data_IF_460884626113
#
_entry.id   IF_460884626113
#
_cell.length_a   1.000
_cell.length_b   1.000
_cell.length_c   1.000
_cell.angle_alpha   90.00
_cell.angle_beta   90.00
_cell.angle_gamma   90.00
#
_symmetry.space_group_name_H-M   'P 1'
#
loop_
_entity.id
_entity.type
_entity.pdbx_description
1 polymer ?
#
# COMPACT_ATOMS: atom_id res chain seq x y z
N UNK A 1 60.26 25.58 -46.14
CA UNK A 1 60.08 25.33 -44.99
C UNK A 1 59.20 25.67 -44.29
N UNK A 2 58.44 27.27 -44.75
CA UNK A 2 57.12 27.88 -43.80
C UNK A 2 55.88 27.33 -44.23
N UNK A 3 55.78 26.85 -45.53
CA UNK A 3 54.45 25.75 -46.19
C UNK A 3 54.27 24.74 -44.88
N UNK A 4 55.09 24.30 -44.74
CA UNK A 4 54.93 22.67 -43.60
C UNK A 4 54.86 23.16 -42.26
N UNK A 5 55.22 24.02 -41.51
CA UNK A 5 54.85 24.74 -40.54
C UNK A 5 53.24 25.17 -40.70
N UNK A 6 52.94 25.94 -41.62
CA UNK A 6 51.48 26.37 -41.52
C UNK A 6 50.56 25.13 -41.62
N UNK A 7 50.99 24.33 -42.22
CA UNK A 7 49.77 23.03 -42.78
C UNK A 7 49.63 22.60 -41.14
N UNK A 8 50.99 22.06 -40.20
CA UNK A 8 50.77 21.60 -39.51
C UNK A 8 49.57 22.46 -38.52
N UNK A 9 50.16 23.12 -38.09
CA UNK A 9 49.11 24.33 -37.00
C UNK A 9 47.64 24.55 -37.98
N UNK A 10 47.08 24.71 -38.48
CA UNK A 10 45.61 24.37 -38.80
C UNK A 10 45.21 23.14 -38.59
N UNK A 11 46.06 21.97 -38.88
CA UNK A 11 45.29 20.78 -38.51
C UNK A 11 45.35 20.05 -36.74
N UNK A 12 46.69 20.81 -36.39
CA UNK A 12 46.34 21.14 -35.10
C UNK A 12 45.20 21.67 -34.00
N UNK A 13 44.71 22.99 -34.64
CA UNK A 13 43.93 23.68 -34.30
C UNK A 13 42.71 23.25 -34.75
N UNK A 14 42.72 22.56 -36.10
CA UNK A 14 41.32 21.54 -35.68
C UNK A 14 41.17 20.70 -35.54
N UNK A 15 41.60 19.82 -34.85
CA UNK A 15 41.82 18.77 -34.22
C UNK A 15 41.54 18.86 -32.87
N UNK A 16 42.20 20.22 -32.39
CA UNK A 16 41.83 20.82 -30.68
C UNK A 16 40.19 21.08 -30.52
N UNK A 17 39.85 21.75 -31.50
CA UNK A 17 38.47 22.29 -31.77
C UNK A 17 37.53 21.14 -31.95
N UNK A 18 37.83 20.15 -32.88
CA UNK A 18 37.15 18.74 -32.63
C UNK A 18 36.76 18.06 -31.34
N UNK A 19 38.22 17.55 -30.85
CA UNK A 19 38.09 17.39 -29.30
C UNK A 19 37.26 17.86 -28.29
N UNK A 20 37.55 19.57 -28.11
CA UNK A 20 37.05 20.03 -27.75
C UNK A 20 35.47 20.57 -27.65
N UNK A 21 34.69 19.93 -28.87
CA UNK A 21 33.34 19.78 -29.38
C UNK A 21 32.54 18.30 -28.80
N UNK A 22 33.58 17.98 -28.36
CA UNK A 22 33.73 16.68 -28.34
C UNK A 22 32.89 16.29 -26.40
N UNK A 23 33.55 16.98 -25.99
CA UNK A 23 33.90 17.11 -24.09
C UNK A 23 32.41 18.01 -23.79
N UNK A 24 31.88 18.67 -24.51
CA UNK A 24 30.70 19.38 -23.97
C UNK A 24 29.25 18.89 -24.31
N UNK A 25 29.17 17.60 -24.46
CA UNK A 25 28.12 17.07 -24.62
C UNK A 25 27.83 15.81 -23.41
N UNK A 26 28.17 15.92 -22.23
CA UNK A 26 27.61 15.46 -21.42
C UNK A 26 27.10 15.62 -20.28
N UNK A 27 25.76 16.73 -20.82
CA UNK A 27 24.62 16.96 -20.10
C UNK A 27 24.38 15.91 -19.30
N UNK A 28 24.54 15.62 -17.65
CA UNK A 28 24.07 14.91 -16.80
C UNK A 28 22.63 15.44 -17.18
N UNK A 29 21.75 15.31 -17.42
CA UNK A 29 20.32 15.39 -17.00
C UNK A 29 20.26 15.12 -15.58
N UNK A 30 20.23 16.11 -14.53
CA UNK A 30 20.07 15.84 -13.05
C UNK A 30 18.16 15.20 -13.33
N UNK A 31 18.17 14.54 -12.83
CA UNK A 31 16.96 13.74 -12.70
C UNK A 31 16.65 14.47 -11.64
N UNK A 32 15.88 15.43 -11.95
CA UNK A 32 14.59 16.18 -10.84
C UNK A 32 14.11 15.31 -9.58
N UNK A 33 14.64 14.83 -8.64
CA UNK A 33 14.20 13.43 -8.32
C UNK A 33 12.62 14.39 -8.03
N UNK A 34 11.66 13.68 -7.83
CA UNK A 34 10.55 14.13 -8.01
C UNK A 34 10.17 14.40 -6.25
N UNK A 35 9.78 15.90 -5.87
CA UNK A 35 9.66 16.13 -4.12
C UNK A 35 8.82 15.25 -3.53
N UNK A 36 9.42 14.31 -2.66
CA UNK A 36 8.83 13.47 -1.88
C UNK A 36 7.32 13.85 -1.39
N UNK A 37 6.19 13.54 -1.54
CA UNK A 37 4.87 14.07 -0.83
C UNK A 37 4.33 13.02 -0.18
N UNK A 38 4.25 13.76 1.05
CA UNK A 38 3.71 12.74 2.14
C UNK A 38 2.34 12.19 1.81
N UNK A 39 2.32 10.90 2.33
CA UNK A 39 1.19 9.67 1.62
C UNK A 39 -0.11 10.81 1.64
N UNK A 40 -0.81 10.37 0.88
CA UNK A 40 -2.30 11.03 0.28
C UNK A 40 -3.15 10.07 1.06
N UNK A 41 -4.17 10.33 1.42
CA UNK A 41 -5.22 9.41 2.27
C UNK A 41 -6.13 9.34 0.65
N UNK A 42 -5.50 8.07 0.25
CA UNK A 42 -6.71 7.51 -1.33
C UNK A 42 -6.15 6.23 -1.32
N UNK A 43 -7.26 5.62 -1.44
CA UNK A 43 -7.69 3.92 -1.63
C UNK A 43 -9.04 3.91 -2.96
N UNK A 44 -8.90 2.53 -3.17
CA UNK A 44 -10.23 2.20 -4.15
C UNK A 44 -10.58 1.09 -3.10
N UNK A 45 -12.08 1.07 -2.89
CA UNK A 45 -13.12 -0.15 -2.55
C UNK A 45 -13.56 -0.73 -3.46
N UNK A 46 -13.45 -1.78 -3.30
CA UNK A 46 -13.81 -3.03 -4.53
C UNK A 46 -14.60 -4.07 -3.65
N UNK A 47 -16.21 -3.77 -3.33
CA UNK A 47 -17.08 -4.42 -3.17
C UNK A 47 -17.31 -5.55 -3.82
N UNK A 48 -18.41 -6.43 -3.47
CA UNK A 48 -18.63 -7.66 -3.28
C UNK A 48 -18.94 -8.14 -4.47
N UNK A 49 -19.82 -7.03 -4.60
CA UNK A 49 -20.74 -6.68 -6.44
C UNK A 49 -20.28 -6.21 -7.65
N UNK A 50 -18.67 -6.06 -7.39
CA UNK A 50 -17.76 -5.76 -8.12
C UNK A 50 -17.44 -4.34 -8.66
N UNK A 51 -18.88 -3.53 -7.73
CA UNK A 51 -18.50 -1.71 -7.57
C UNK A 51 -17.19 -1.41 -7.25
N UNK A 52 -16.81 -0.38 -8.19
CA UNK A 52 -15.28 0.14 -7.60
C UNK A 52 -16.15 1.80 -6.97
N UNK A 53 -15.46 1.84 -6.04
CA UNK A 53 -15.43 2.98 -5.34
C UNK A 53 -14.18 3.51 -4.98
N UNK A 54 -13.69 5.17 -5.52
CA UNK A 54 -12.95 5.42 -5.43
C UNK A 54 -13.11 6.54 -3.89
N UNK A 55 -11.37 6.00 -2.76
CA UNK A 55 -11.67 7.10 -1.43
C UNK A 55 -11.11 8.02 -1.15
N UNK A 56 -11.26 8.72 -0.77
CA UNK A 56 -10.10 10.26 -0.89
C UNK A 56 -10.25 11.46 -1.17
N UNK A 57 -11.56 10.96 -2.00
CA UNK A 57 -11.54 12.88 -2.85
C UNK A 57 -13.10 13.21 -2.36
N UNK A 58 -13.75 12.50 -1.69
CA UNK A 58 -15.12 12.58 -1.69
C UNK A 58 -15.61 12.67 -0.14
N UNK A 59 -16.36 13.75 0.35
CA UNK A 59 -16.67 14.14 1.44
C UNK A 59 -18.08 12.99 1.79
N UNK A 60 -18.15 12.37 2.87
CA UNK A 60 -18.99 11.34 3.07
C UNK A 60 -19.77 10.87 2.37
N UNK A 61 -19.55 9.69 2.08
CA UNK A 61 -20.10 8.50 1.57
C UNK A 61 -20.72 7.36 2.35
N UNK A 62 -21.96 7.11 2.09
CA UNK A 62 -22.82 5.83 2.70
C UNK A 62 -23.36 4.93 1.33
N UNK A 63 -22.56 3.90 1.53
CA UNK A 63 -22.39 2.74 0.85
C UNK A 63 -23.66 1.57 1.71
N UNK A 64 -24.55 1.20 0.81
CA UNK A 64 -25.53 0.16 1.51
C UNK A 64 -25.35 -1.18 0.45
N UNK A 65 -24.54 -2.27 1.36
CA UNK A 65 -24.28 -3.63 0.86
C UNK A 65 -24.83 -4.78 1.64
N UNK A 66 -25.37 -5.66 1.01
CA UNK A 66 -25.90 -6.53 1.85
C UNK A 66 -26.37 -6.65 3.46
N UNK A 67 -27.26 -5.55 3.63
CA UNK A 67 -27.51 -4.94 5.11
C UNK A 67 -26.02 -4.45 5.94
N UNK A 68 -25.25 -4.08 5.18
CA UNK A 68 -23.99 -3.69 5.81
C UNK A 68 -24.12 -1.95 5.36
N UNK A 69 -23.73 -1.26 6.47
CA UNK A 69 -23.49 0.23 6.27
C UNK A 69 -21.86 0.42 5.94
N UNK A 70 -21.49 1.33 4.73
CA UNK A 70 -20.26 1.04 4.65
C UNK A 70 -20.31 3.03 4.67
N UNK A 71 -19.43 3.79 5.82
CA UNK A 71 -19.93 4.94 5.44
C UNK A 71 -17.71 5.68 5.38
N UNK A 72 -17.70 6.52 4.69
CA UNK A 72 -16.37 6.88 4.08
C UNK A 72 -16.45 7.86 4.58
N UNK A 73 -15.61 9.26 5.22
CA UNK A 73 -14.93 10.01 5.42
C UNK A 73 -13.56 10.67 5.30
N UNK A 74 -13.13 11.61 5.94
CA UNK A 74 -11.65 12.21 5.73
C UNK A 74 -10.87 11.50 6.68
N UNK A 75 -11.31 10.98 8.02
CA UNK A 75 -11.07 9.77 8.85
C UNK A 75 -11.03 8.73 8.49
N UNK A 76 -11.47 8.06 7.27
CA UNK A 76 -11.07 7.19 7.20
C UNK A 76 -12.50 6.00 6.78
N UNK A 77 -12.81 4.57 6.09
CA UNK A 77 -13.64 3.55 5.58
C UNK A 77 -13.78 3.16 7.14
N UNK A 78 -15.38 3.01 7.84
CA UNK A 78 -15.95 2.82 8.72
C UNK A 78 -17.36 1.95 8.39
N UNK A 79 -16.94 0.82 9.07
CA UNK A 79 -18.29 -0.38 8.55
C UNK A 79 -19.28 -0.90 9.64
N UNK A 80 -20.25 -0.56 9.10
CA UNK A 80 -21.34 -0.57 10.48
C UNK A 80 -22.66 -1.58 10.49
N UNK A 81 -22.29 -2.71 10.63
CA UNK A 81 -23.46 -4.29 10.69
C UNK A 81 -23.91 -4.04 11.65
N UNK A 82 -25.53 -3.98 11.48
CA UNK A 82 -26.75 -4.38 12.32
C UNK A 82 -26.78 -5.69 12.57
N UNK A 83 -26.20 -6.39 11.63
CA UNK A 83 -27.35 -7.62 11.57
C UNK A 83 -26.17 -8.56 10.76
N UNK A 84 -25.64 -9.69 11.23
CA UNK A 84 -24.75 -11.33 10.78
C UNK A 84 -25.63 -11.51 9.81
N UNK A 85 -25.52 -11.26 8.37
CA UNK A 85 -25.48 -11.74 7.00
C UNK A 85 -25.30 -12.66 7.15
N UNK A 86 -26.13 -13.94 6.47
CA UNK A 86 -26.09 -15.08 6.35
C UNK A 86 -25.20 -15.87 5.17
N UNK A 87 -24.02 -14.30 4.74
CA UNK A 87 -23.25 -15.16 3.18
C UNK A 87 -21.72 -14.31 4.01
N UNK A 88 -21.11 -14.73 3.85
CA UNK A 88 -19.12 -14.13 3.95
C UNK A 88 -19.50 -13.31 2.47
N UNK A 89 -19.84 -11.62 2.70
CA UNK A 89 -19.35 -10.88 1.22
C UNK A 89 -18.02 -10.62 1.63
N UNK A 90 -16.73 -10.41 0.65
CA UNK A 90 -15.66 -10.03 1.03
C UNK A 90 -15.83 -8.57 0.11
N UNK A 91 -15.31 -7.52 0.75
CA UNK A 91 -14.81 -6.45 0.03
C UNK A 91 -13.09 -6.08 -0.01
N UNK A 92 -12.33 -5.87 -1.00
CA UNK A 92 -10.70 -5.31 -1.08
C UNK A 92 -11.33 -4.20 -1.09
N UNK A 93 -10.16 -3.53 -0.11
CA UNK A 93 -9.52 -2.29 -0.10
C UNK A 93 -8.13 -2.19 -0.84
N UNK A 94 -7.54 -1.33 -1.69
CA UNK A 94 -6.80 -1.20 -2.53
C UNK A 94 -5.88 0.44 -2.31
N UNK A 95 -4.78 0.17 -1.61
CA UNK A 95 -3.74 1.56 -1.87
C UNK A 95 -2.72 1.64 -2.71
N UNK A 96 -3.19 2.24 -3.55
CA UNK A 96 -2.46 2.75 -4.20
C UNK A 96 -0.70 3.21 -3.97
N UNK A 97 0.27 3.66 -4.93
CA UNK A 97 1.30 4.11 -4.69
C UNK A 97 1.33 5.57 -4.23
N UNK A 98 1.96 5.61 -2.89
CA UNK A 98 2.16 7.34 -2.24
C UNK A 98 0.78 7.11 -1.61
N UNK A 99 -0.14 6.21 -1.78
CA UNK A 99 -1.30 6.43 -1.13
C UNK A 99 -1.31 5.69 0.51
N UNK A 100 -2.43 6.28 1.53
CA UNK A 100 -1.90 5.35 2.94
C UNK A 100 -3.96 5.48 2.98
N UNK A 101 -4.38 4.53 3.98
CA UNK A 101 -5.34 4.56 4.27
C UNK A 101 -6.20 3.62 5.74
N UNK A 102 -7.11 4.64 6.49
CA UNK A 102 -7.50 3.75 7.31
C UNK A 102 -9.19 3.52 7.06
N UNK A 103 -8.87 2.09 7.43
CA UNK A 103 -9.97 1.74 7.91
C UNK A 103 -10.62 0.74 9.32
N UNK A 104 -11.56 0.94 9.63
CA UNK A 104 -12.41 0.08 10.41
C UNK A 104 -13.37 -1.03 10.81
N UNK A 105 -12.74 -2.16 10.48
CA UNK A 105 -13.24 -2.93 10.24
C UNK A 105 -14.97 -3.59 11.25
N UNK A 106 -15.77 -4.29 11.01
CA UNK A 106 -16.81 -4.73 11.53
C UNK A 106 -17.11 -5.09 13.19
N UNK A 107 -15.89 -5.71 13.52
CA UNK A 107 -15.53 -5.60 14.58
C UNK A 107 -15.20 -5.04 15.49
N UNK A 108 -14.74 -3.61 14.74
CA UNK A 108 -14.03 -2.85 15.56
C UNK A 108 -12.49 -2.41 15.45
N UNK A 109 -11.90 -3.56 14.83
CA UNK A 109 -10.54 -3.70 14.68
C UNK A 109 -10.13 -2.47 13.27
N UNK A 110 -9.29 -1.26 13.78
CA UNK A 110 -8.85 -0.43 13.15
C UNK A 110 -7.47 -1.02 12.43
N UNK A 111 -6.97 -0.92 10.93
CA UNK A 111 -6.52 -1.04 10.30
C UNK A 111 -5.83 0.13 9.37
N UNK A 112 -4.31 0.07 9.51
CA UNK A 112 -3.89 0.84 9.12
C UNK A 112 -3.11 0.46 7.99
N UNK A 113 -3.32 0.80 6.40
CA UNK A 113 -3.00 0.16 5.25
C UNK A 113 -1.72 1.58 4.55
N UNK A 114 -0.43 0.71 4.33
CA UNK A 114 0.42 1.65 3.81
C UNK A 114 0.17 1.63 1.91
N UNK A 115 1.17 2.53 1.07
CA UNK A 115 1.61 2.33 0.15
C UNK A 115 1.43 1.21 -0.64
N UNK A 116 0.84 0.89 -1.79
CA UNK A 116 1.14 -0.23 -2.71
C UNK A 116 0.40 -1.79 -1.82
N UNK A 117 -0.54 -1.40 -0.69
CA UNK A 117 -1.41 -2.47 -0.03
C UNK A 117 -2.57 -2.71 -0.28
N UNK A 118 -2.42 -4.39 -0.59
CA UNK A 118 -4.27 -4.52 -0.69
C UNK A 118 -4.88 -5.28 0.23
N UNK A 119 -5.82 -5.20 1.10
CA UNK A 119 -6.84 -6.07 1.89
C UNK A 119 -7.86 -6.47 1.71
N UNK A 120 -8.17 -7.97 2.08
CA UNK A 120 -9.22 -8.36 1.13
C UNK A 120 -9.92 -8.87 2.42
N UNK A 121 -10.86 -8.92 2.75
CA UNK A 121 -11.98 -8.71 4.42
C UNK A 121 -12.96 -9.00 3.93
N UNK A 122 -14.30 -9.42 4.90
CA UNK A 122 -15.39 -9.66 5.26
C UNK A 122 -15.95 -8.50 5.42
N UNK A 123 -17.24 -8.13 4.75
CA UNK A 123 -18.70 -6.81 5.36
C UNK A 123 -18.71 -7.23 6.59
N UNK A 124 -19.18 -8.44 7.29
CA UNK A 124 -19.12 -8.62 8.79
C UNK A 124 -18.56 -10.11 8.93
N UNK A 125 -18.22 -10.32 10.12
CA UNK A 125 -17.33 -11.59 10.45
C UNK A 125 -18.56 -12.27 11.10
N UNK A 126 -18.74 -13.46 10.30
CA UNK A 126 -19.68 -14.65 10.77
C UNK A 126 -18.58 -15.71 11.43
N UNK A 127 -19.00 -16.33 12.57
CA UNK A 127 -18.31 -17.83 12.85
C UNK A 127 -17.31 -17.91 13.76
N UNK A 128 -16.11 -18.75 13.96
CA UNK A 128 -15.16 -18.78 14.85
C UNK A 128 -14.31 -18.07 14.84
N UNK A 129 -13.81 -17.39 14.00
CA UNK A 129 -12.42 -16.54 13.60
C UNK A 129 -12.98 -15.69 12.46
N UNK A 130 -11.75 -14.75 12.82
CA UNK A 130 -11.68 -13.12 12.20
C UNK A 130 -10.85 -13.36 11.06
N UNK A 131 -10.82 -13.63 10.05
CA UNK A 131 -10.13 -13.79 9.06
C UNK A 131 -9.61 -12.67 7.81
N UNK A 132 -8.75 -11.97 7.51
CA UNK A 132 -8.42 -11.17 6.47
C UNK A 132 -7.02 -11.58 5.69
N UNK A 133 -7.11 -11.46 4.31
CA UNK A 133 -5.89 -11.42 3.33
C UNK A 133 -5.18 -9.88 3.23
N UNK A 134 -3.82 -10.28 3.43
CA UNK A 134 -3.01 -8.79 3.23
C UNK A 134 -1.95 -9.36 2.71
N UNK A 135 -2.00 -8.52 1.27
CA UNK A 135 -0.47 -8.33 0.59
C UNK A 135 -0.30 -6.51 0.60
N UNK A 136 1.31 -6.34 0.94
CA UNK A 136 1.74 -5.02 0.72
C UNK A 136 1.95 -5.16 2.58
N UNK A 137 1.57 -3.79 3.26
CA UNK A 137 1.97 -3.38 4.57
C UNK A 137 0.69 -2.96 5.39
N UNK A 138 0.26 -2.93 6.40
CA UNK A 138 -0.72 -3.14 7.05
C UNK A 138 -0.22 -2.90 8.55
N UNK A 139 -0.19 -1.84 9.56
CA UNK A 139 -0.31 -1.73 11.00
C UNK A 139 -2.08 -2.22 11.26
N UNK A 140 -1.71 -3.27 12.54
CA UNK A 140 -3.41 -3.44 12.90
C UNK A 140 -3.48 -3.32 14.53
N UNK A 141 -4.56 -2.48 14.77
CA UNK A 141 -5.09 -2.48 15.96
C UNK A 141 -6.52 -3.36 16.38
N UNK A 142 -5.78 -4.91 16.95
CA UNK A 142 -7.30 -5.42 16.54
C UNK A 142 -8.00 -5.29 18.01
N UNK A 143 -9.48 -5.78 17.65
CA UNK A 143 -10.46 -5.18 18.88
C UNK A 143 -10.09 -6.65 19.63
N UNK A 144 -9.94 -6.72 20.77
CA UNK A 144 -9.85 -7.59 22.02
C UNK A 144 -11.08 -8.98 21.81
N UNK A 145 -11.23 -9.97 21.43
CA UNK A 145 -11.93 -10.91 21.62
C UNK A 145 -11.14 -12.43 21.89
N UNK A 146 -11.00 -12.99 22.63
CA UNK A 146 -10.51 -14.06 23.43
C UNK A 146 -11.43 -15.36 22.64
N UNK A 147 -12.48 -15.26 22.26
CA UNK A 147 -13.76 -16.11 21.71
C UNK A 147 -13.47 -16.65 20.26
N UNK A 148 -13.12 -15.34 19.61
CA UNK A 148 -13.00 -14.99 18.20
C UNK A 148 -11.58 -14.79 17.70
N UNK A 149 -10.36 -15.59 17.59
CA UNK A 149 -9.16 -15.06 17.32
C UNK A 149 -9.17 -14.33 15.87
N UNK A 150 -8.86 -13.53 15.51
CA UNK A 150 -8.23 -12.64 14.36
C UNK A 150 -7.13 -12.97 13.65
N UNK A 151 -6.92 -13.29 12.72
CA UNK A 151 -6.18 -14.01 12.01
C UNK A 151 -6.10 -13.24 10.62
N UNK A 152 -4.52 -12.77 9.98
CA UNK A 152 -4.25 -12.47 9.00
C UNK A 152 -3.54 -12.74 8.28
N UNK A 153 -3.72 -12.92 6.89
CA UNK A 153 -2.94 -14.66 6.24
C UNK A 153 -2.32 -13.33 5.15
N UNK A 154 -1.38 -14.16 4.39
CA UNK A 154 -0.35 -13.56 3.97
C UNK A 154 -0.22 -14.98 2.89
N UNK A 155 0.57 -14.68 1.79
CA UNK A 155 1.00 -15.40 0.45
C UNK A 155 2.42 -16.73 1.45
N UNK A 156 2.69 -16.02 2.53
CA UNK A 156 4.09 -16.74 3.15
C UNK A 156 3.58 -17.31 4.60
N UNK A 157 2.72 -16.67 5.12
CA UNK A 157 2.14 -16.34 6.43
C UNK A 157 1.34 -16.04 7.39
N UNK A 158 0.47 -16.97 8.21
CA UNK A 158 -0.22 -16.94 9.23
C UNK A 158 -0.14 -16.00 10.48
N UNK A 159 -0.43 -14.83 10.58
CA UNK A 159 -0.62 -14.08 11.59
C UNK A 159 -2.25 -14.26 12.40
N UNK A 160 -1.93 -14.96 13.85
CA UNK A 160 -2.71 -15.27 14.98
C UNK A 160 -3.20 -14.24 16.10
N UNK A 161 -4.29 -13.57 16.61
CA UNK A 161 -3.51 -13.05 17.67
C UNK A 161 -5.57 -12.75 18.16
N UNK A 162 -5.09 -11.99 19.58
CA UNK A 162 -6.48 -12.10 20.52
C UNK A 162 -7.07 -10.62 21.05
N UNK A 163 -5.97 -9.96 20.33
CA UNK A 163 -6.20 -8.40 20.54
C UNK A 163 -5.22 -8.08 21.15
N UNK A 164 -4.21 -7.13 20.11
CA UNK A 164 -3.34 -6.89 19.70
C UNK A 164 -2.80 -5.99 18.47
N UNK A 165 -1.97 -4.99 18.80
CA UNK A 165 -1.27 -3.68 18.19
C UNK A 165 0.16 -4.71 17.42
N UNK A 166 -0.21 -4.67 16.13
CA UNK A 166 1.04 -5.10 15.46
C UNK A 166 1.36 -4.53 14.29
N UNK A 167 1.78 -4.50 13.19
CA UNK A 167 2.25 -4.12 12.08
C UNK A 167 2.64 -5.84 11.29
N UNK A 168 2.26 -5.65 10.08
CA UNK A 168 2.91 -7.25 9.05
C UNK A 168 3.05 -6.32 7.86
N UNK A 169 4.46 -6.40 7.08
CA UNK A 169 4.78 -6.36 5.73
C UNK A 169 5.04 -7.65 4.97
N UNK A 170 4.32 -7.74 3.96
CA UNK A 170 4.57 -8.58 3.04
C UNK A 170 4.27 -8.38 1.43
N UNK A 171 5.07 -7.81 0.65
CA UNK A 171 5.19 -7.39 -0.35
C UNK A 171 5.44 -8.19 -1.29
N UNK A 172 4.53 -8.45 -2.70
CA UNK A 172 5.15 -9.69 -3.41
C UNK A 172 6.71 -9.44 -3.90
N UNK A 173 6.53 -8.38 -4.04
CA UNK A 173 8.29 -8.03 -4.34
C UNK A 173 9.48 -8.28 -3.60
N UNK A 174 9.15 -8.82 -2.08
CA UNK A 174 10.02 -9.04 -0.70
C UNK A 174 9.88 -10.03 -0.90
N UNK A 175 11.85 -10.33 -0.73
CA UNK A 175 12.24 -12.12 -0.34
C UNK A 175 11.67 -12.24 1.58
N UNK A 176 11.16 -11.17 2.22
CA UNK A 176 10.76 -11.55 3.44
C UNK A 176 9.67 -11.03 4.08
N UNK A 177 8.62 -11.36 4.96
CA UNK A 177 7.48 -11.17 5.12
C UNK A 177 7.83 -10.85 6.53
N UNK A 178 7.80 -9.98 7.28
CA UNK A 178 7.97 -9.07 8.61
C UNK A 178 6.50 -8.93 9.53
N UNK A 179 6.74 -9.45 10.89
CA UNK A 179 5.41 -9.52 11.66
C UNK A 179 6.46 -8.25 12.88
N UNK A 180 5.97 -6.73 13.35
CA UNK A 180 6.35 -6.29 14.18
C UNK A 180 5.42 -6.55 15.53
N UNK A 181 5.60 -6.72 16.71
CA UNK A 181 4.71 -6.40 17.53
C UNK A 181 4.98 -5.63 18.30
N UNK A 182 3.64 -4.69 18.52
CA UNK A 182 3.59 -3.09 19.08
C UNK A 182 3.27 -3.38 20.77
N UNK A 183 1.90 -3.99 20.51
CA UNK A 183 1.60 -4.75 22.23
C UNK A 183 0.62 -5.98 21.88
N UNK A 184 0.43 -6.74 23.19
CA UNK A 184 -0.35 -7.64 23.65
C UNK A 184 0.72 -9.11 23.11
N UNK A 185 0.50 -10.82 22.47
CA UNK A 185 0.91 -11.20 22.16
C UNK A 185 0.01 -11.75 20.32
N UNK A 186 1.30 -12.68 19.67
CA UNK A 186 1.42 -13.11 18.58
C UNK A 186 1.76 -13.91 18.25
N UNK A 187 1.07 -14.97 17.39
CA UNK A 187 1.90 -16.02 16.70
C UNK A 187 1.31 -16.14 15.55
N UNK A 188 2.37 -16.38 15.25
CA UNK A 188 2.86 -16.38 13.64
C UNK A 188 3.19 -17.57 12.93
N UNK A 189 2.49 -18.80 12.45
CA UNK A 189 2.50 -19.85 11.27
C UNK A 189 3.30 -19.97 9.66
N UNK A 190 3.41 -20.71 9.31
CA UNK A 190 2.96 -20.75 7.96
C UNK A 190 1.86 -20.91 7.34
N UNK A 191 1.32 -20.27 6.34
CA UNK A 191 0.22 -20.10 5.38
C UNK A 191 -0.59 -21.41 4.81
#
# INVERSE_FOLDING_TARGET
WNIAAIGLLVLGTGLFALFKARTIRSTSMVEVAEPIHPGQQKALLVLASGEKVELGTIPQRKIAENGVTIQGDSAGLVYHSPVLSTGQVFNELIVPRGGEYRLCLSDGTVVYLNSESRLKYPASFAGERREVELEGEAYFEVAPDKEHPFLVNTNELSVRVLGTGFNVAAYREGNVSEVTLAHGTVVVGES
#
